data_IF_541572016330
#
_entry.id   IF_541572016330
#
_cell.length_a   1.000
_cell.length_b   1.000
_cell.length_c   1.000
_cell.angle_alpha   90.00
_cell.angle_beta   90.00
_cell.angle_gamma   90.00
#
_symmetry.space_group_name_H-M   'P 1'
#
loop_
_entity.id
_entity.type
_entity.pdbx_description
1 polymer ?
#
# COMPACT_ATOMS: atom_id res chain seq x y z
N UNK A 1 -6.17 -33.92 8.58
CA UNK A 1 -7.74 -33.38 8.35
C UNK A 1 -7.14 -32.65 7.28
N UNK A 2 -7.45 -33.20 5.58
CA UNK A 2 -6.60 -32.21 4.47
C UNK A 2 -7.67 -32.18 4.20
N UNK A 3 -8.04 -30.39 4.29
CA UNK A 3 -9.18 -30.04 3.34
C UNK A 3 -8.63 -29.77 1.59
N UNK A 4 -9.79 -30.75 0.87
CA UNK A 4 -10.13 -31.19 -0.08
C UNK A 4 -9.14 -30.06 -1.25
N UNK A 5 -8.49 -30.35 -2.13
CA UNK A 5 -8.95 -29.97 -3.32
C UNK A 5 -10.32 -29.95 -4.34
N UNK A 6 -10.56 -29.25 -4.15
CA UNK A 6 -11.58 -28.90 -4.58
C UNK A 6 -11.51 -28.61 -6.38
N UNK A 7 -11.12 -29.60 -7.20
CA UNK A 7 -11.10 -29.34 -9.12
C UNK A 7 -12.08 -28.10 -9.31
N UNK A 8 -11.04 -26.72 -9.52
CA UNK A 8 -11.71 -25.98 -9.81
C UNK A 8 -12.28 -26.29 -11.77
N UNK A 9 -13.49 -26.07 -12.07
CA UNK A 9 -13.54 -26.30 -13.18
C UNK A 9 -13.19 -25.20 -14.43
N UNK A 10 -12.88 -25.44 -15.16
CA UNK A 10 -12.62 -24.43 -16.47
C UNK A 10 -12.50 -22.70 -16.06
N UNK A 11 -11.79 -22.16 -15.74
CA UNK A 11 -11.44 -21.04 -15.73
C UNK A 11 -11.75 -19.78 -17.15
N UNK A 12 -13.18 -19.42 -16.83
CA UNK A 12 -12.97 -18.31 -18.40
C UNK A 12 -12.23 -17.38 -18.25
N UNK A 13 -11.47 -17.30 -19.45
CA UNK A 13 -10.88 -15.84 -19.54
C UNK A 13 -10.99 -14.88 -19.68
N UNK A 14 -9.97 -13.96 -18.57
CA UNK A 14 -10.25 -12.82 -17.73
C UNK A 14 -10.27 -12.89 -16.45
N UNK A 15 -10.55 -14.02 -15.62
CA UNK A 15 -11.64 -14.03 -14.29
C UNK A 15 -10.19 -13.74 -13.75
N UNK A 16 -10.21 -12.81 -12.43
CA UNK A 16 -9.54 -12.28 -11.56
C UNK A 16 -9.54 -13.36 -10.54
N UNK A 17 -8.08 -13.31 -10.10
CA UNK A 17 -7.87 -13.84 -8.63
C UNK A 17 -6.55 -13.36 -8.15
N UNK A 18 -6.37 -13.74 -6.70
CA UNK A 18 -5.64 -13.30 -5.94
C UNK A 18 -4.53 -14.34 -4.87
N UNK A 19 -3.52 -13.55 -4.86
CA UNK A 19 -2.43 -14.65 -3.95
C UNK A 19 -3.11 -13.63 -2.63
N UNK A 20 -3.16 -15.73 -1.80
CA UNK A 20 -4.01 -15.66 -0.59
C UNK A 20 -2.89 -15.37 0.62
N UNK A 21 -3.25 -14.47 1.95
CA UNK A 21 -2.06 -14.70 3.07
C UNK A 21 -1.04 -13.60 2.75
N UNK A 22 -0.36 -13.73 3.52
CA UNK A 22 1.12 -12.90 3.46
C UNK A 22 1.87 -13.16 2.39
N UNK A 23 2.31 -13.95 1.98
CA UNK A 23 3.15 -14.45 0.61
C UNK A 23 3.22 -14.11 -0.69
N UNK A 24 4.28 -13.62 -1.37
CA UNK A 24 4.12 -13.52 -2.81
C UNK A 24 3.98 -15.21 -3.97
N UNK A 25 3.58 -14.92 -4.99
CA UNK A 25 3.51 -16.08 -5.79
C UNK A 25 4.41 -15.65 -6.84
N UNK A 26 5.46 -16.53 -6.80
CA UNK A 26 6.30 -16.77 -8.34
C UNK A 26 5.61 -17.28 -9.50
N UNK A 27 6.02 -16.13 -10.20
CA UNK A 27 5.67 -16.88 -11.78
C UNK A 27 6.73 -16.98 -12.89
N UNK A 28 6.54 -18.37 -13.54
CA UNK A 28 7.40 -18.90 -14.61
C UNK A 28 7.34 -18.37 -16.09
N UNK A 29 8.24 -18.71 -16.65
CA UNK A 29 8.51 -18.46 -18.23
C UNK A 29 7.60 -19.35 -18.87
N UNK A 30 7.18 -21.10 -18.22
CA UNK A 30 6.60 -21.62 -19.09
C UNK A 30 6.20 -22.58 -17.79
N UNK A 31 5.14 -23.55 -18.27
CA UNK A 31 3.80 -23.98 -17.64
C UNK A 31 4.72 -25.79 -17.34
N UNK A 32 6.24 -25.49 -18.12
CA UNK A 32 6.43 -27.41 -17.99
C UNK A 32 7.39 -27.16 -16.63
N UNK A 33 8.23 -28.50 -16.50
CA UNK A 33 9.19 -28.31 -15.16
C UNK A 33 10.43 -27.74 -15.86
N UNK A 34 11.10 -27.74 -16.83
CA UNK A 34 12.20 -26.79 -16.75
C UNK A 34 11.64 -25.31 -16.44
N UNK A 35 11.36 -24.80 -16.07
CA UNK A 35 11.11 -23.45 -15.44
C UNK A 35 11.34 -22.18 -15.21
N UNK A 36 12.08 -21.60 -15.65
CA UNK A 36 12.61 -20.09 -15.34
C UNK A 36 11.78 -18.93 -14.44
N UNK A 37 12.12 -18.60 -13.12
CA UNK A 37 11.52 -17.57 -12.45
C UNK A 37 11.20 -16.02 -13.07
N UNK A 38 10.25 -15.94 -13.58
CA UNK A 38 10.21 -14.74 -14.03
C UNK A 38 10.25 -13.08 -12.84
N UNK A 39 9.43 -13.44 -11.95
CA UNK A 39 9.45 -12.90 -10.67
C UNK A 39 8.88 -12.98 -9.73
N UNK A 40 7.71 -12.48 -8.96
CA UNK A 40 6.88 -12.74 -8.03
C UNK A 40 5.43 -11.34 -7.65
N UNK A 41 4.54 -11.85 -8.13
CA UNK A 41 2.99 -11.13 -7.76
C UNK A 41 2.64 -11.11 -5.98
N UNK A 42 2.45 -9.99 -5.47
CA UNK A 42 2.18 -9.56 -4.73
C UNK A 42 0.94 -9.90 -4.12
N UNK A 43 0.15 -10.10 -2.82
CA UNK A 43 -1.41 -10.37 -2.08
C UNK A 43 -2.36 -9.39 -1.78
N UNK A 44 -1.56 -7.93 -2.88
CA UNK A 44 -2.04 -6.83 -2.91
C UNK A 44 -3.41 -6.36 -3.41
N UNK A 45 -3.39 -7.15 -4.86
CA UNK A 45 -3.89 -6.99 -6.17
C UNK A 45 -4.10 -8.53 -7.07
N UNK A 46 -5.48 -7.90 -7.79
CA UNK A 46 -5.78 -9.24 -8.32
C UNK A 46 -4.66 -9.53 -9.39
N UNK A 47 -4.72 -10.84 -10.24
CA UNK A 47 -3.83 -10.92 -10.86
C UNK A 47 -5.07 -11.31 -12.19
N UNK A 48 -4.79 -11.14 -13.59
CA UNK A 48 -5.90 -11.61 -14.78
C UNK A 48 -5.31 -12.88 -15.38
N UNK A 49 -5.86 -13.97 -15.25
CA UNK A 49 -5.55 -15.32 -15.85
C UNK A 49 -6.10 -15.35 -17.42
N UNK A 50 -5.35 -15.55 -18.37
CA UNK A 50 -5.54 -15.38 -19.38
C UNK A 50 -5.48 -16.99 -20.47
N UNK A 51 -4.97 -18.20 -19.41
CA UNK A 51 -4.65 -19.45 -20.19
C UNK A 51 -4.28 -20.60 -19.15
N UNK A 52 -4.96 -21.69 -19.07
CA UNK A 52 -5.09 -22.52 -18.16
C UNK A 52 -4.13 -23.78 -18.78
N UNK A 53 -3.68 -24.27 -18.21
CA UNK A 53 -2.86 -25.82 -18.90
C UNK A 53 -2.24 -26.51 -17.49
N UNK A 54 -2.85 -27.56 -17.52
CA UNK A 54 -2.08 -28.84 -16.46
C UNK A 54 -2.84 -27.93 -14.98
N UNK A 55 -1.67 -27.94 -14.01
CA UNK A 55 -1.90 -27.20 -12.79
C UNK A 55 -1.27 -25.36 -12.30
N UNK A 56 -1.12 -24.98 -13.78
CA UNK A 56 -0.75 -23.64 -14.06
C UNK A 56 -1.74 -22.76 -14.46
N UNK A 57 -1.77 -21.45 -14.68
CA UNK A 57 -2.28 -20.52 -14.53
C UNK A 57 -1.42 -19.41 -15.21
N UNK A 58 -2.14 -19.07 -16.55
CA UNK A 58 -0.95 -18.16 -17.31
C UNK A 58 -1.79 -16.51 -16.42
N UNK A 59 -0.85 -15.91 -16.47
CA UNK A 59 -1.44 -14.70 -15.72
C UNK A 59 -0.61 -13.01 -16.58
N UNK A 60 -1.30 -12.52 -16.39
CA UNK A 60 -0.72 -11.26 -17.22
C UNK A 60 -0.23 -10.43 -15.42
N UNK A 61 0.68 -9.52 -15.96
CA UNK A 61 1.13 -8.76 -14.42
C UNK A 61 1.30 -7.35 -15.48
N UNK A 62 0.77 -5.93 -15.33
CA UNK A 62 0.71 -4.61 -15.57
C UNK A 62 1.66 -4.09 -14.21
N UNK A 63 2.35 -2.87 -14.65
CA UNK A 63 2.33 -1.87 -13.38
C UNK A 63 4.00 -0.83 -13.99
N UNK A 64 4.14 0.21 -13.53
CA UNK A 64 5.02 1.19 -13.38
C UNK A 64 6.09 0.93 -13.04
N UNK A 65 7.19 1.39 -13.93
CA UNK A 65 8.71 1.63 -13.55
C UNK A 65 9.32 2.56 -14.03
N UNK A 66 10.28 3.06 -13.43
CA UNK A 66 11.36 3.85 -13.94
C UNK A 66 11.62 3.62 -15.25
N UNK A 67 11.98 4.60 -16.21
CA UNK A 67 12.24 4.62 -17.89
C UNK A 67 14.13 3.75 -18.10
N UNK A 68 14.59 4.27 -16.43
CA UNK A 68 16.02 4.37 -16.76
C UNK A 68 16.88 2.92 -16.30
N UNK A 69 15.65 2.12 -15.81
CA UNK A 69 15.61 0.28 -15.39
C UNK A 69 15.41 -1.12 -16.65
N UNK A 70 15.05 0.06 -17.57
CA UNK A 70 14.88 -0.89 -18.79
C UNK A 70 16.03 -0.56 -19.93
N UNK A 71 15.83 -1.81 -20.42
CA UNK A 71 17.28 -1.43 -21.85
C UNK A 71 15.67 -1.27 -23.06
N UNK A 72 15.38 -0.27 -23.68
CA UNK A 72 14.13 -0.38 -24.39
C UNK A 72 14.99 -1.14 -25.86
N UNK A 73 14.05 -2.02 -26.69
CA UNK A 73 14.68 -2.34 -27.90
C UNK A 73 13.04 -1.83 -28.57
N UNK A 74 13.58 -1.02 -30.13
CA UNK A 74 12.46 -1.23 -30.68
C UNK A 74 12.55 -2.58 -32.13
N UNK A 75 11.11 -2.93 -31.93
CA UNK A 75 10.73 -3.79 -33.33
C UNK A 75 9.75 -3.32 -33.69
N UNK A 76 10.20 -2.29 -34.66
CA UNK A 76 9.43 -1.75 -35.63
C UNK A 76 8.60 -2.81 -36.93
N UNK A 77 8.75 -3.92 -36.93
CA UNK A 77 7.91 -4.94 -37.12
C UNK A 77 6.54 -5.31 -36.74
N UNK A 78 6.39 -5.12 -35.78
CA UNK A 78 5.55 -5.62 -34.70
C UNK A 78 4.36 -4.39 -34.28
N UNK A 79 4.40 -3.47 -34.22
CA UNK A 79 3.91 -2.65 -34.28
C UNK A 79 3.05 -2.20 -32.29
N UNK A 80 4.29 -3.00 -31.58
CA UNK A 80 4.66 -3.32 -30.25
C UNK A 80 5.61 -2.77 -29.95
N UNK A 81 6.31 -1.82 -28.65
CA UNK A 81 7.06 -1.68 -28.13
C UNK A 81 7.98 -3.04 -27.27
N UNK A 82 8.85 -3.17 -26.88
CA UNK A 82 9.41 -3.92 -26.14
C UNK A 82 10.86 -3.89 -25.30
N UNK A 83 10.76 -4.34 -24.49
CA UNK A 83 12.34 -3.73 -23.44
C UNK A 83 12.85 -4.66 -22.56
N UNK A 84 13.95 -5.12 -22.76
CA UNK A 84 14.24 -6.05 -21.21
C UNK A 84 14.83 -5.20 -19.95
N UNK A 85 14.10 -5.93 -18.64
CA UNK A 85 14.42 -4.97 -17.50
C UNK A 85 16.53 -5.30 -17.37
N UNK A 86 16.86 -4.35 -16.83
CA UNK A 86 18.29 -4.39 -16.89
C UNK A 86 19.13 -5.11 -15.35
N UNK A 87 18.10 -5.35 -14.40
CA UNK A 87 18.00 -5.64 -13.01
C UNK A 87 17.01 -6.01 -12.34
N UNK A 88 16.49 -6.94 -11.30
CA UNK A 88 15.28 -6.69 -10.80
C UNK A 88 14.52 -5.45 -10.24
N UNK A 89 13.68 -5.57 -11.07
CA UNK A 89 12.72 -4.29 -10.96
C UNK A 89 10.79 -4.43 -10.26
N UNK A 90 10.85 -3.34 -9.34
CA UNK A 90 9.42 -3.44 -8.83
C UNK A 90 8.51 -2.67 -9.52
N UNK A 91 7.37 -3.43 -9.72
CA UNK A 91 6.00 -3.13 -10.08
C UNK A 91 5.44 -2.59 -9.77
N UNK A 92 5.15 -1.05 -9.82
CA UNK A 92 3.78 -0.37 -8.94
C UNK A 92 2.77 0.33 -9.50
N UNK A 93 2.01 0.34 -8.52
CA UNK A 93 0.52 0.61 -9.35
C UNK A 93 0.37 1.96 -10.06
N UNK A 94 1.05 3.01 -9.72
CA UNK A 94 1.10 4.13 -10.33
C UNK A 94 2.40 4.50 -10.27
N UNK A 95 2.93 5.45 -10.89
CA UNK A 95 3.92 6.27 -10.97
C UNK A 95 4.18 7.14 -9.90
N UNK A 96 5.14 7.07 -9.01
CA UNK A 96 5.31 7.96 -7.99
C UNK A 96 6.05 9.04 -8.67
N UNK A 97 5.40 10.15 -8.67
CA UNK A 97 6.17 11.72 -8.38
C UNK A 97 6.96 12.00 -7.42
N UNK A 98 8.26 11.44 -7.57
CA UNK A 98 8.90 11.95 -6.41
C UNK A 98 9.44 14.01 -6.87
N UNK A 99 8.23 14.31 -6.30
CA UNK A 99 8.55 16.04 -5.92
C UNK A 99 9.57 15.44 -4.78
N UNK A 100 10.39 16.29 -5.16
CA UNK A 100 11.23 15.56 -3.61
C UNK A 100 10.87 16.19 -2.10
N UNK A 101 10.81 14.48 -2.12
CA UNK A 101 10.61 14.15 -0.68
C UNK A 101 10.12 12.79 -0.34
N UNK A 102 11.16 11.70 -0.19
CA UNK A 102 11.38 10.45 -0.25
C UNK A 102 9.58 9.54 0.56
N UNK A 103 8.49 9.55 0.11
CA UNK A 103 7.48 9.44 0.55
C UNK A 103 6.48 8.37 -0.76
N UNK A 104 6.65 6.61 -0.52
CA UNK A 104 6.36 6.10 -1.14
C UNK A 104 4.65 5.43 -1.24
N UNK A 105 4.27 6.12 -2.48
CA UNK A 105 2.62 6.33 -2.32
C UNK A 105 2.16 5.03 -3.87
N UNK A 106 3.23 4.68 -4.46
CA UNK A 106 2.73 3.48 -5.02
C UNK A 106 2.98 1.56 -4.30
N UNK A 107 1.69 1.47 -4.06
CA UNK A 107 1.62 0.17 -3.57
C UNK A 107 2.74 -0.48 -4.77
N UNK A 108 3.57 -1.62 -4.19
CA UNK A 108 4.97 -2.53 -4.99
C UNK A 108 3.83 -3.97 -5.18
N UNK A 109 3.70 -3.87 -6.35
CA UNK A 109 2.19 -5.05 -7.25
C UNK A 109 2.88 -6.24 -7.19
N UNK A 110 4.23 -6.02 -7.82
CA UNK A 110 4.57 -7.49 -8.22
C UNK A 110 6.42 -7.13 -8.31
N UNK A 111 7.55 -8.08 -8.52
CA UNK A 111 8.67 -7.47 -8.69
C UNK A 111 9.15 -8.79 -10.37
N UNK A 112 9.68 -8.41 -10.99
CA UNK A 112 10.15 -8.73 -12.42
C UNK A 112 11.63 -8.84 -12.35
N UNK A 113 12.20 -10.07 -12.53
CA UNK A 113 13.57 -10.48 -12.63
C UNK A 113 14.34 -10.03 -13.69
N UNK A 114 15.51 -9.05 -13.46
CA UNK A 114 16.51 -8.94 -14.74
C UNK A 114 16.54 -9.81 -15.75
N UNK A 115 16.76 -9.19 -17.72
CA UNK A 115 17.09 -9.46 -18.18
C UNK A 115 15.49 -10.34 -18.77
N UNK A 116 14.43 -10.34 -17.92
CA UNK A 116 13.19 -10.24 -18.53
C UNK A 116 12.82 -9.73 -19.59
N UNK A 117 12.14 -10.11 -20.68
CA UNK A 117 11.52 -9.55 -21.96
C UNK A 117 9.91 -8.83 -21.52
N UNK A 118 9.72 -7.44 -21.75
CA UNK A 118 8.62 -7.08 -21.25
C UNK A 118 7.83 -6.03 -22.01
N UNK A 119 6.61 -5.87 -22.13
CA UNK A 119 5.84 -5.29 -23.53
C UNK A 119 5.67 -3.69 -22.98
N UNK A 120 5.70 -2.76 -23.73
CA UNK A 120 5.65 -1.46 -23.15
C UNK A 120 3.98 -0.93 -23.49
N UNK A 121 3.47 -0.83 -22.57
CA UNK A 121 2.18 -0.24 -22.87
C UNK A 121 2.15 1.16 -22.77
N UNK A 122 2.76 1.85 -22.14
CA UNK A 122 2.69 3.51 -21.87
C UNK A 122 3.90 4.61 -21.43
N UNK A 123 4.56 5.09 -22.03
CA UNK A 123 5.66 6.65 -21.58
C UNK A 123 5.07 7.31 -21.08
N UNK A 124 5.37 7.80 -20.08
CA UNK A 124 5.83 9.14 -19.48
C UNK A 124 6.82 9.52 -19.23
N UNK A 125 7.39 10.71 -19.06
CA UNK A 125 8.77 11.64 -18.61
C UNK A 125 9.99 10.84 -17.85
N UNK A 126 9.00 10.18 -16.86
CA UNK A 126 10.33 9.43 -16.30
C UNK A 126 10.06 8.19 -16.04
N UNK A 127 8.81 7.48 -16.60
CA UNK A 127 7.86 6.19 -15.85
C UNK A 127 7.48 5.64 -17.72
N UNK A 128 7.87 4.28 -17.47
CA UNK A 128 7.33 3.25 -18.17
C UNK A 128 6.07 2.65 -17.89
N UNK A 129 4.81 1.96 -18.38
CA UNK A 129 3.89 1.33 -17.86
C UNK A 129 4.23 0.17 -18.61
N UNK A 130 4.39 -1.11 -18.21
CA UNK A 130 5.12 -2.43 -18.92
C UNK A 130 3.66 -2.92 -18.48
N UNK A 131 3.63 -4.48 -19.10
CA UNK A 131 3.67 -5.93 -19.16
C UNK A 131 4.14 -6.92 -19.18
N UNK A 132 3.88 -7.50 -18.49
CA UNK A 132 4.52 -9.09 -18.25
C UNK A 132 3.58 -10.31 -18.24
N UNK A 133 3.84 -10.99 -18.48
CA UNK A 133 3.02 -12.42 -18.75
C UNK A 133 3.89 -13.73 -17.78
N UNK A 134 3.29 -14.72 -17.39
CA UNK A 134 3.86 -15.83 -16.94
C UNK A 134 3.09 -17.20 -16.23
N UNK A 135 3.69 -17.81 -15.91
CA UNK A 135 2.97 -19.28 -15.06
C UNK A 135 3.07 -19.12 -13.90
N UNK A 136 1.78 -19.17 -12.74
CA UNK A 136 1.70 -19.46 -11.63
C UNK A 136 0.97 -20.94 -11.24
N UNK A 137 1.07 -21.60 -10.34
CA UNK A 137 0.67 -22.43 -9.88
C UNK A 137 -1.00 -22.24 -9.43
N UNK A 138 -1.81 -23.26 -9.86
CA UNK A 138 -3.30 -23.14 -9.28
C UNK A 138 -3.32 -22.91 -8.00
N UNK A 139 -2.44 -24.13 -7.38
CA UNK A 139 -2.94 -24.17 -5.53
C UNK A 139 -2.56 -22.68 -5.05
N UNK A 140 -1.76 -21.85 -5.61
CA UNK A 140 -1.83 -20.17 -4.75
C UNK A 140 -2.26 -19.47 -5.16
N UNK A 141 -3.24 -19.45 -5.83
CA UNK A 141 -4.13 -18.44 -6.46
C UNK A 141 -5.67 -18.78 -6.04
N UNK A 142 -6.14 -17.66 -5.48
CA UNK A 142 -8.02 -17.80 -5.11
C UNK A 142 -8.68 -16.97 -6.13
N UNK A 143 -10.49 -17.30 -6.43
CA UNK A 143 -11.17 -16.65 -6.49
C UNK A 143 -11.48 -15.78 -5.61
N UNK A 144 -11.41 -15.85 -4.18
CA UNK A 144 -11.91 -14.84 -2.93
C UNK A 144 -10.92 -14.09 -2.73
N UNK A 145 -11.49 -12.61 -2.88
CA UNK A 145 -10.60 -11.67 -2.20
C UNK A 145 -10.19 -12.01 -0.73
N UNK A 146 -8.30 -11.94 -0.68
CA UNK A 146 -7.86 -12.21 0.31
C UNK A 146 -8.66 -11.60 1.19
N UNK A 147 -8.98 -11.92 1.97
CA UNK A 147 -9.47 -11.81 4.09
C UNK A 147 -7.95 -11.12 3.92
N UNK A 148 -7.53 -9.81 3.43
CA UNK A 148 -6.10 -9.06 3.91
C UNK A 148 -6.63 -9.04 5.34
N UNK A 149 -6.07 -10.08 6.15
CA UNK A 149 -5.49 -9.32 7.43
C UNK A 149 -4.31 -8.45 6.99
N UNK A 150 -4.51 -7.23 6.33
CA UNK A 150 -4.24 -5.77 6.98
C UNK A 150 -4.51 -6.30 8.63
N UNK A 151 -3.20 -6.31 8.92
CA UNK A 151 -2.98 -6.06 10.12
C UNK A 151 -4.21 -4.79 10.65
N UNK A 152 -5.34 -4.89 10.83
CA UNK A 152 -6.32 -4.05 11.39
C UNK A 152 -5.69 -3.91 12.89
N UNK A 153 -4.91 -2.70 12.69
CA UNK A 153 -4.03 -2.24 14.05
C UNK A 153 -5.65 -1.96 14.56
N UNK A 154 -5.88 -2.61 15.85
CA UNK A 154 -7.61 -3.34 16.35
C UNK A 154 -7.54 -1.49 16.82
N UNK A 155 -8.55 -1.22 15.96
CA UNK A 155 -9.10 0.68 15.88
C UNK A 155 -8.82 1.08 17.35
N UNK A 156 -7.81 1.61 17.16
CA UNK A 156 -7.44 3.07 18.88
C UNK A 156 -8.60 3.08 19.23
N UNK A 157 -8.71 2.87 20.48
CA UNK A 157 -9.68 2.97 21.19
C UNK A 157 -10.76 4.56 21.00
N UNK A 158 -9.67 5.37 20.81
CA UNK A 158 -9.88 6.47 20.02
C UNK A 158 -9.18 6.59 18.80
N UNK A 159 -9.50 6.95 17.56
CA UNK A 159 -9.24 7.35 16.44
C UNK A 159 -9.50 8.66 15.59
N UNK A 160 -8.18 9.32 15.29
CA UNK A 160 -8.23 10.02 14.70
C UNK A 160 -8.64 10.29 13.38
N UNK A 161 -9.43 10.68 13.02
CA UNK A 161 -10.48 10.50 11.58
C UNK A 161 -9.74 11.68 10.04
N UNK A 162 -10.06 12.92 11.27
CA UNK A 162 -9.72 14.36 10.40
C UNK A 162 -8.77 15.20 11.40
N UNK A 163 -7.79 15.96 10.38
CA UNK A 163 -6.79 16.58 10.98
C UNK A 163 -6.28 17.65 10.07
N UNK A 164 -5.76 18.93 10.68
CA UNK A 164 -5.36 20.09 9.83
C UNK A 164 -4.39 20.54 11.04
N UNK A 165 -3.26 21.78 10.47
CA UNK A 165 -2.45 22.21 11.24
C UNK A 165 -2.10 24.05 10.40
N UNK A 166 -1.57 24.70 11.39
CA UNK A 166 -1.33 26.18 10.90
C UNK A 166 0.15 26.40 12.24
N UNK A 167 0.84 27.15 11.35
CA UNK A 167 2.10 28.14 11.96
C UNK A 167 1.85 29.08 12.31
N UNK A 168 1.65 29.12 13.43
CA UNK A 168 1.40 30.41 14.08
C UNK A 168 2.74 31.50 14.12
N UNK A 169 4.12 30.93 13.54
CA UNK A 169 5.44 31.75 13.67
C UNK A 169 5.85 31.86 15.68
N UNK A 170 5.68 30.37 15.49
CA UNK A 170 6.76 30.02 17.16
C UNK A 170 5.58 29.29 17.96
N UNK A 171 4.45 29.03 17.40
CA UNK A 171 3.64 27.80 17.87
C UNK A 171 3.08 26.88 16.43
N UNK A 172 2.74 25.41 16.77
CA UNK A 172 1.68 25.11 16.41
C UNK A 172 0.22 24.69 16.39
N UNK A 173 -0.60 25.13 15.85
CA UNK A 173 -2.34 24.72 16.24
C UNK A 173 -2.38 23.70 15.23
N UNK A 174 -3.42 22.73 16.24
CA UNK A 174 -3.50 21.37 15.75
C UNK A 174 -5.12 21.54 15.43
N UNK A 175 -5.88 21.37 15.04
CA UNK A 175 -7.49 20.66 14.80
C UNK A 175 -7.25 19.66 14.24
N UNK A 176 -8.41 19.01 14.89
CA UNK A 176 -8.63 18.03 14.70
C UNK A 176 -10.19 17.08 15.18
N UNK A 177 -10.81 15.92 14.29
CA UNK A 177 -11.75 15.33 15.06
C UNK A 177 -11.16 14.08 15.00
N UNK A 178 -11.60 13.48 16.31
CA UNK A 178 -11.67 11.92 16.97
C UNK A 178 -12.95 11.06 17.14
N UNK A 179 -13.08 10.35 16.60
CA UNK A 179 -13.89 8.76 17.10
C UNK A 179 -13.68 8.19 17.89
N UNK A 180 -14.60 7.99 18.98
CA UNK A 180 -14.67 6.54 20.10
C UNK A 180 -14.81 5.54 19.32
N UNK A 181 -14.11 4.34 18.99
CA UNK A 181 -14.53 3.11 18.55
C UNK A 181 -14.55 1.87 19.24
N UNK A 182 -14.30 2.57 20.52
CA UNK A 182 -14.89 1.12 21.61
C UNK A 182 -15.64 0.99 22.22
N UNK A 183 -16.39 -0.03 22.72
CA UNK A 183 -17.74 -0.13 23.39
C UNK A 183 -17.45 0.64 25.14
N UNK A 184 -16.57 1.60 25.25
CA UNK A 184 -16.58 2.32 26.06
C UNK A 184 -17.37 3.44 26.47
N UNK A 185 -17.70 4.03 27.30
CA UNK A 185 -17.72 5.67 27.30
C UNK A 185 -16.25 6.58 28.34
N UNK A 186 -15.76 7.06 27.49
CA UNK A 186 -14.73 8.28 27.86
C UNK A 186 -15.12 9.16 28.63
N UNK A 187 -15.11 9.65 29.96
CA UNK A 187 -14.88 10.84 30.69
C UNK A 187 -14.22 11.84 31.02
N UNK A 188 -14.16 12.90 30.64
CA UNK A 188 -13.19 14.06 29.98
C UNK A 188 -11.84 13.70 29.44
N UNK A 189 -12.18 13.07 28.02
CA UNK A 189 -10.67 12.41 27.36
C UNK A 189 -9.57 13.67 27.02
N UNK A 190 -8.58 13.17 27.45
CA UNK A 190 -7.64 14.44 27.60
C UNK A 190 -6.41 13.44 26.40
N UNK A 191 -6.10 14.23 25.61
CA UNK A 191 -5.11 13.57 24.33
C UNK A 191 -3.78 14.10 24.49
N UNK A 192 -2.51 13.30 24.54
CA UNK A 192 -1.76 13.98 24.31
C UNK A 192 -0.80 14.05 23.21
N UNK A 193 -0.24 15.13 22.53
CA UNK A 193 0.07 14.87 21.11
C UNK A 193 1.93 15.63 21.11
N UNK A 194 2.19 14.69 20.36
CA UNK A 194 3.85 15.07 19.96
C UNK A 194 3.78 15.54 18.05
N UNK A 195 4.68 16.58 17.89
CA UNK A 195 4.66 17.31 16.74
C UNK A 195 6.37 16.82 16.26
N UNK A 196 6.49 16.25 15.28
CA UNK A 196 7.96 16.44 14.90
C UNK A 196 8.10 17.10 13.28
N UNK A 197 9.30 17.12 12.66
CA UNK A 197 9.61 17.33 11.53
C UNK A 197 10.06 16.03 10.63
N UNK A 198 9.55 16.23 9.12
CA UNK A 198 9.49 15.38 8.41
C UNK A 198 10.69 14.52 8.41
N UNK A 199 12.00 14.52 9.05
CA UNK A 199 13.04 13.92 9.56
C UNK A 199 13.06 13.12 10.94
N UNK A 200 11.88 13.76 11.29
CA UNK A 200 11.68 12.61 12.89
C UNK A 200 12.11 13.69 13.68
N UNK A 201 12.89 14.92 13.63
CA UNK A 201 13.22 15.85 14.94
C UNK A 201 11.99 16.21 15.68
N UNK A 202 12.10 16.15 17.09
CA UNK A 202 10.95 16.50 17.61
C UNK A 202 11.08 17.83 17.98
N UNK A 203 9.10 18.15 17.20
CA UNK A 203 9.22 20.10 17.50
C UNK A 203 8.80 20.32 18.72
N UNK A 204 7.84 19.72 19.11
CA UNK A 204 7.55 19.39 20.80
C UNK A 204 6.48 18.60 21.19
N UNK A 205 5.54 18.97 22.11
CA UNK A 205 4.24 18.10 22.72
C UNK A 205 3.13 18.84 23.01
N UNK A 206 1.89 18.98 22.67
CA UNK A 206 0.99 19.89 23.59
C UNK A 206 0.33 18.48 23.83
N UNK A 207 -1.00 19.09 24.74
CA UNK A 207 -2.30 18.40 25.27
C UNK A 207 -3.05 18.96 25.41
N UNK A 208 -4.47 18.37 24.47
CA UNK A 208 -6.09 19.01 25.23
C UNK A 208 -7.18 17.98 25.43
N UNK A 209 -8.15 18.38 25.58
CA UNK A 209 -9.59 18.10 25.97
C UNK A 209 -10.15 17.79 24.65
N UNK A 210 -10.66 16.87 24.59
CA UNK A 210 -12.03 16.78 23.54
C UNK A 210 -12.79 17.50 24.00
N UNK A 211 -13.56 18.27 22.89
CA UNK A 211 -14.80 19.01 23.27
C UNK A 211 -15.90 18.57 23.76
N UNK A 212 -16.10 17.54 24.53
CA UNK A 212 -17.13 16.63 25.08
C UNK A 212 -17.04 16.28 26.28
N UNK A 213 -17.98 16.38 27.39
CA UNK A 213 -17.34 15.74 29.08
C UNK A 213 -17.65 13.98 29.07
N UNK A 214 -18.41 13.23 28.22
CA UNK A 214 -19.22 12.01 28.22
C UNK A 214 -19.09 12.07 26.34
N UNK A 215 -18.11 10.85 26.35
CA UNK A 215 -17.45 10.50 24.60
C UNK A 215 -18.08 9.09 24.68
N UNK A 216 -19.09 8.36 24.19
CA UNK A 216 -19.78 7.78 24.34
C UNK A 216 -19.23 6.74 22.50
N UNK A 217 -19.26 5.20 22.51
CA UNK A 217 -19.19 4.19 21.54
C UNK A 217 -19.41 5.01 20.18
N UNK A 218 -19.10 5.33 19.01
CA UNK A 218 -19.12 5.66 17.55
C UNK A 218 -19.31 6.81 17.69
N UNK A 219 -19.04 7.86 18.77
CA UNK A 219 -19.23 9.40 18.55
C UNK A 219 -17.84 9.72 17.99
N UNK A 220 -18.22 10.95 17.61
CA UNK A 220 -16.89 12.33 17.19
C UNK A 220 -17.09 13.20 17.87
N UNK A 221 -16.03 13.78 17.99
CA UNK A 221 -15.75 15.01 19.03
C UNK A 221 -14.46 15.86 18.04
N UNK A 222 -14.53 17.14 18.24
CA UNK A 222 -13.28 18.27 17.63
C UNK A 222 -11.96 18.34 18.99
N UNK A 223 -11.22 18.59 18.53
CA UNK A 223 -10.30 19.02 19.65
C UNK A 223 -9.57 20.06 18.69
N UNK A 224 -8.41 20.64 19.84
CA UNK A 224 -8.02 21.69 19.40
C UNK A 224 -6.63 21.55 20.18
N UNK A 225 -5.60 21.65 19.66
CA UNK A 225 -4.54 21.71 20.62
C UNK A 225 -3.08 22.66 20.23
N UNK A 226 -2.54 23.31 20.77
CA UNK A 226 -1.65 24.67 20.65
C UNK A 226 -0.07 23.48 21.13
N UNK A 227 0.87 23.61 20.18
CA UNK A 227 2.16 23.35 20.62
C UNK A 227 2.90 24.76 20.40
N UNK A 228 3.59 25.31 22.08
CA UNK A 228 4.43 26.24 22.16
C UNK A 228 5.56 26.12 21.66
N UNK A 229 6.38 27.42 21.22
CA UNK A 229 7.65 26.89 20.73
C UNK A 229 8.00 25.87 19.49
N UNK A 230 6.77 25.44 19.41
CA UNK A 230 7.09 24.65 17.90
C UNK A 230 7.51 25.69 16.59
N UNK A 231 8.80 25.20 15.90
CA UNK A 231 8.96 25.91 14.68
C UNK A 231 9.59 25.11 13.73
N UNK A 232 8.75 24.52 12.60
CA UNK A 232 8.94 23.80 12.12
C UNK A 232 9.79 24.23 11.06
N UNK A 233 10.19 23.27 10.21
CA UNK A 233 11.29 23.76 9.90
C UNK A 233 10.87 23.57 7.45
N UNK A 234 9.59 23.01 8.01
CA UNK A 234 9.23 22.72 6.63
C UNK A 234 7.86 22.68 6.94
N UNK A 235 6.77 22.87 5.50
CA UNK A 235 5.26 23.26 5.30
C UNK A 235 4.64 21.41 5.28
N UNK A 236 5.39 20.80 6.39
CA UNK A 236 4.67 19.53 6.78
C UNK A 236 5.00 18.88 7.85
N UNK A 237 4.46 18.26 9.09
CA UNK A 237 4.67 17.85 10.24
C UNK A 237 4.57 16.38 10.24
N UNK A 238 4.98 15.55 11.16
CA UNK A 238 4.11 14.36 11.68
C UNK A 238 3.88 14.75 12.84
N UNK A 239 2.56 14.07 13.18
CA UNK A 239 2.03 14.05 14.29
C UNK A 239 1.66 12.65 15.03
N UNK A 240 1.98 12.44 16.69
CA UNK A 240 1.57 10.86 17.22
C UNK A 240 0.47 11.55 18.38
N UNK A 241 -0.70 10.99 18.75
CA UNK A 241 -0.90 11.06 19.99
C UNK A 241 -1.21 9.94 20.73
N UNK A 242 -1.68 9.84 21.63
CA UNK A 242 -1.99 9.04 22.57
C UNK A 242 -3.02 9.38 23.93
N UNK A 243 -3.56 8.61 24.48
CA UNK A 243 -4.63 8.62 26.02
C UNK A 243 -3.92 9.23 27.04
N UNK A 244 -4.19 10.05 28.03
CA UNK A 244 -3.64 11.01 29.16
C UNK A 244 -4.51 9.12 30.26
N UNK A 245 -3.49 7.96 30.24
CA UNK A 245 -4.16 7.25 31.41
C UNK A 245 -4.41 7.35 32.50
N UNK A 246 -4.77 8.53 32.73
CA UNK A 246 -5.03 8.58 34.34
C UNK A 246 -6.47 8.96 34.21
N UNK A 247 -7.13 8.63 32.83
CA UNK A 247 -8.84 9.40 33.03
C UNK A 247 -9.41 7.84 32.54
N UNK A 248 -9.16 6.53 33.34
CA UNK A 248 -9.53 5.41 32.31
C UNK A 248 -10.85 4.79 33.43
N UNK A 249 -11.30 5.47 34.23
CA UNK A 249 -12.21 5.06 35.03
C UNK A 249 -13.86 5.48 34.42
#
# INVERSE_FOLDING_TARGET
MFLGLRNVQGVEKGTKFYVPGPMCAAFYSTSEENRELIGNVYVKKPVVVIEEKGNMYRIVVDGWVKKNTLNIEKDDHLGVEYAKTKKEIELLEEPILLIGMGSLLGSKYANVNGNSKVTILEKKVDWVKIRTYGWVDKGILSNEIPDLQVNKKQPREIEMIKWDWTDLEGSILINGVVRNNSNKTFNYLKLKFEAKNEDGTSLGTGDTYINRTEFNPGEQSSFRVDIDGAIPKTNTIKISYELDDKFRE
#
